data_IF_518654967073
#
_entry.id   IF_518654967073
#
_cell.length_a   1.000
_cell.length_b   1.000
_cell.length_c   1.000
_cell.angle_alpha   90.00
_cell.angle_beta   90.00
_cell.angle_gamma   90.00
#
_symmetry.space_group_name_H-M   'P 1'
#
loop_
_entity.id
_entity.type
_entity.pdbx_description
1 polymer ?
#
# COMPACT_ATOMS: atom_id res chain seq x y z
N UNK A 1 -36.53 20.10 35.26
CA UNK A 1 -35.29 20.00 33.72
C UNK A 1 -35.99 19.54 32.83
N UNK A 2 -36.49 20.01 31.74
CA UNK A 2 -36.43 19.28 30.59
C UNK A 2 -35.34 17.89 30.01
N UNK A 3 -35.44 16.95 29.74
CA UNK A 3 -34.05 16.43 29.26
C UNK A 3 -34.35 16.36 27.34
N UNK A 4 -33.01 17.69 27.03
CA UNK A 4 -32.91 17.58 25.25
C UNK A 4 -32.25 15.99 25.07
N UNK A 5 -32.43 15.50 24.09
CA UNK A 5 -32.31 14.73 23.36
C UNK A 5 -31.73 14.52 22.25
N UNK A 6 -30.15 14.52 21.58
CA UNK A 6 -30.20 14.79 20.58
C UNK A 6 -30.96 13.70 19.58
N UNK A 7 -31.13 14.72 18.19
CA UNK A 7 -32.18 13.76 16.85
C UNK A 7 -30.95 13.06 16.39
N UNK A 8 -31.07 11.96 16.40
CA UNK A 8 -30.21 11.08 15.09
C UNK A 8 -29.90 11.41 13.66
N UNK A 9 -28.70 11.74 13.67
CA UNK A 9 -28.26 12.36 12.16
C UNK A 9 -27.97 11.36 11.42
N UNK A 10 -28.30 11.67 10.39
CA UNK A 10 -27.70 10.65 8.86
C UNK A 10 -26.49 10.11 8.78
N UNK A 11 -26.63 8.67 8.81
CA UNK A 11 -25.02 7.76 8.62
C UNK A 11 -24.76 7.84 7.34
N UNK A 12 -24.07 9.17 7.13
CA UNK A 12 -23.22 9.40 5.99
C UNK A 12 -21.74 8.35 5.65
N UNK A 13 -21.58 7.25 6.63
CA UNK A 13 -20.46 6.27 6.60
C UNK A 13 -19.94 5.27 5.83
N UNK A 14 -21.52 5.13 4.99
CA UNK A 14 -21.40 3.92 4.49
C UNK A 14 -21.00 3.63 2.98
N UNK A 15 -19.73 3.88 2.83
CA UNK A 15 -18.81 4.41 1.45
C UNK A 15 -18.11 3.10 1.19
N UNK A 16 -18.19 2.01 0.36
CA UNK A 16 -17.06 1.41 0.23
C UNK A 16 -15.95 2.10 -0.20
N UNK A 17 -14.60 1.69 0.55
CA UNK A 17 -13.49 2.85 0.14
C UNK A 17 -13.01 2.23 -1.23
N UNK A 18 -12.41 2.96 -2.01
CA UNK A 18 -11.93 2.43 -3.47
C UNK A 18 -10.73 1.60 -3.29
N UNK A 19 -10.57 0.50 -3.25
CA UNK A 19 -9.18 -0.18 -2.83
C UNK A 19 -8.49 -0.74 -4.32
N UNK A 20 -7.42 -0.52 -5.31
CA UNK A 20 -6.98 -0.86 -5.93
C UNK A 20 -6.56 -2.45 -6.29
N UNK A 21 -7.30 -2.92 -6.81
CA UNK A 21 -7.09 -4.70 -6.90
C UNK A 21 -5.65 -4.88 -7.62
N UNK A 22 -4.59 -4.68 -7.33
CA UNK A 22 -3.40 -4.47 -7.72
C UNK A 22 -3.04 -5.08 -5.91
N UNK A 23 -3.50 -4.36 -4.96
CA UNK A 23 -2.85 -4.25 -3.66
C UNK A 23 -3.66 -5.59 -2.53
N UNK A 24 -4.43 -6.14 -3.58
CA UNK A 24 -5.12 -7.85 -3.05
C UNK A 24 -4.22 -8.77 -3.64
N UNK A 25 -3.32 -8.65 -4.72
CA UNK A 25 -2.45 -9.94 -5.13
C UNK A 25 -1.04 -9.69 -4.55
N UNK A 26 -0.32 -8.54 -4.92
CA UNK A 26 0.95 -7.97 -5.11
C UNK A 26 1.73 -8.69 -3.60
N UNK A 27 3.11 -9.27 -4.19
CA UNK A 27 4.04 -9.88 -2.98
C UNK A 27 4.42 -8.59 -2.41
N UNK A 28 4.81 -7.46 -3.03
CA UNK A 28 5.75 -6.73 -2.44
C UNK A 28 4.82 -5.49 -2.22
N UNK A 29 5.04 -4.66 -1.30
CA UNK A 29 4.28 -2.51 -1.19
C UNK A 29 5.23 -2.01 -0.50
N UNK A 30 5.48 -0.64 -1.59
CA UNK A 30 6.16 0.33 -0.86
C UNK A 30 5.52 1.03 0.06
N UNK A 31 6.14 1.60 1.16
CA UNK A 31 5.39 2.02 2.20
C UNK A 31 5.35 3.91 2.61
N UNK A 32 4.90 4.56 2.35
CA UNK A 32 4.75 6.03 2.65
C UNK A 32 5.41 6.52 3.87
N UNK A 33 6.40 7.16 3.66
CA UNK A 33 6.63 7.84 5.14
C UNK A 33 5.88 8.88 5.59
N UNK A 34 5.74 8.98 6.49
CA UNK A 34 4.53 10.37 7.40
C UNK A 34 5.68 11.25 8.58
N UNK A 35 6.50 11.33 8.07
CA UNK A 35 7.36 12.42 8.12
C UNK A 35 8.05 13.55 7.21
N UNK A 36 7.99 14.66 8.00
CA UNK A 36 8.77 15.96 7.11
C UNK A 36 9.76 15.36 6.93
N UNK A 37 10.56 15.21 5.26
CA UNK A 37 11.11 15.25 4.36
C UNK A 37 12.23 16.22 3.93
N UNK A 38 13.61 16.12 3.60
CA UNK A 38 14.12 17.35 3.00
C UNK A 38 13.80 17.09 1.58
N UNK A 39 14.21 18.43 0.86
CA UNK A 39 13.36 18.00 -0.84
C UNK A 39 14.18 17.35 -1.26
N UNK A 40 13.61 16.96 -2.48
CA UNK A 40 14.17 15.54 -3.52
C UNK A 40 14.20 14.44 -2.91
N UNK A 41 13.72 14.33 -1.68
CA UNK A 41 13.54 12.90 -0.40
C UNK A 41 12.46 11.99 -1.57
N UNK A 42 12.35 10.64 -1.33
CA UNK A 42 12.04 9.47 -1.70
C UNK A 42 10.99 9.11 -0.55
N UNK A 43 9.44 9.89 -0.98
CA UNK A 43 8.17 9.57 -0.25
C UNK A 43 7.66 8.40 0.45
N UNK A 44 8.31 7.16 -0.01
CA UNK A 44 7.96 5.74 0.26
C UNK A 44 9.70 5.06 0.24
N UNK A 45 9.41 4.73 1.04
CA UNK A 45 10.38 3.73 1.26
C UNK A 45 10.23 2.09 0.73
N UNK A 46 11.05 1.18 0.22
CA UNK A 46 11.41 0.15 0.01
C UNK A 46 9.86 -0.74 -0.34
N UNK A 47 10.32 -1.87 -1.34
CA UNK A 47 9.99 -2.96 -1.53
C UNK A 47 9.49 -3.86 -0.14
N UNK A 48 8.75 -3.88 0.18
CA UNK A 48 8.39 -4.79 1.43
C UNK A 48 7.45 -6.11 1.12
N UNK A 49 8.38 -6.99 1.77
CA UNK A 49 7.37 -8.51 1.79
C UNK A 49 6.12 -7.75 2.68
N UNK A 50 4.30 -8.51 2.27
CA UNK A 50 3.25 -8.32 2.86
C UNK A 50 3.09 -9.96 3.12
N UNK A 51 3.34 -10.45 4.75
CA UNK A 51 3.23 -11.36 5.40
C UNK A 51 1.56 -11.61 5.72
N UNK A 52 0.54 -10.62 5.84
CA UNK A 52 -0.47 -10.75 5.67
C UNK A 52 -2.00 -9.56 5.00
N UNK A 53 -2.47 -9.72 4.75
CA UNK A 53 -3.41 -8.78 4.56
C UNK A 53 -4.82 -8.64 5.67
N UNK A 54 -5.51 -7.84 5.65
CA UNK A 54 -6.76 -7.36 6.10
C UNK A 54 -7.48 -6.01 5.22
N UNK A 55 -8.71 -6.05 5.34
CA UNK A 55 -9.30 -5.36 4.95
C UNK A 55 -8.83 -3.47 4.59
N UNK A 56 -8.30 -3.20 6.12
CA UNK A 56 -7.32 -1.98 6.44
C UNK A 56 -6.04 -1.79 6.47
N UNK A 57 -5.73 -3.24 7.08
CA UNK A 57 -4.53 -3.25 7.66
C UNK A 57 -3.62 -4.54 6.87
N UNK A 58 -1.78 -4.05 6.54
CA UNK A 58 -1.29 -4.66 6.15
C UNK A 58 -0.09 -5.22 6.78
N UNK A 59 0.26 -6.14 7.33
CA UNK A 59 1.39 -6.90 7.95
C UNK A 59 2.36 -7.23 6.90
N UNK A 60 3.77 -6.14 7.18
CA UNK A 60 4.90 -6.13 6.28
C UNK A 60 5.46 -6.66 6.99
N UNK A 61 6.87 -6.95 6.38
CA UNK A 61 8.36 -7.00 7.05
C UNK A 61 8.94 -5.69 6.55
N UNK A 62 9.65 -5.57 7.71
CA UNK A 62 10.73 -4.79 7.68
C UNK A 62 11.88 -4.92 8.50
N UNK A 63 13.02 -4.96 7.47
CA UNK A 63 14.42 -5.73 8.55
C UNK A 63 14.23 -6.63 9.70
N UNK A 64 12.97 -7.55 9.30
CA UNK A 64 13.06 -9.23 10.05
C UNK A 64 12.08 -8.75 10.89
N UNK A 65 11.42 -7.84 11.20
CA UNK A 65 10.41 -7.20 11.97
C UNK A 65 8.82 -7.08 11.30
N UNK A 66 7.82 -8.12 12.20
CA UNK A 66 6.65 -8.10 11.17
C UNK A 66 6.06 -6.67 11.69
N UNK A 67 5.68 -5.31 11.19
CA UNK A 67 4.87 -4.41 11.12
C UNK A 67 3.35 -4.21 10.62
N UNK A 68 2.82 -3.86 11.23
CA UNK A 68 1.50 -3.35 11.15
C UNK A 68 0.97 -1.84 10.51
N UNK A 69 0.51 -1.94 9.36
CA UNK A 69 0.14 -0.16 8.38
C UNK A 69 -0.93 -0.44 7.80
N UNK A 70 -1.93 0.94 7.84
CA UNK A 70 -2.93 0.79 7.18
C UNK A 70 -2.83 1.17 5.59
N UNK A 71 -3.89 0.99 4.91
CA UNK A 71 -3.80 0.44 3.61
C UNK A 71 -3.48 1.81 2.88
N UNK A 72 -4.19 3.05 3.77
CA UNK A 72 -3.78 4.05 2.88
C UNK A 72 -2.40 4.90 2.68
N UNK A 73 -1.13 4.07 3.24
CA UNK A 73 -0.18 4.47 3.54
C UNK A 73 0.50 3.69 2.58
N UNK A 74 0.22 2.43 1.96
CA UNK A 74 0.65 1.45 1.13
C UNK A 74 0.78 1.65 -0.58
N UNK A 75 1.27 1.52 -1.47
CA UNK A 75 1.15 1.43 -3.03
C UNK A 75 2.08 -0.18 -2.86
N UNK A 76 1.44 -0.83 -4.45
CA UNK A 76 1.76 -1.92 -4.83
C UNK A 76 2.99 -2.25 -5.19
N UNK A 77 4.23 -2.48 -5.22
CA UNK A 77 6.05 -2.74 -5.74
C UNK A 77 5.24 -3.19 -7.11
N UNK A 78 5.43 -2.75 -7.86
CA UNK A 78 5.74 -3.60 -9.29
C UNK A 78 7.37 -3.86 -9.67
N UNK A 79 7.71 -5.18 -9.45
CA UNK A 79 8.89 -5.66 -9.45
C UNK A 79 9.05 -6.07 -11.32
N UNK A 80 10.03 -5.90 -11.81
CA UNK A 80 10.20 -6.69 -13.20
C UNK A 80 10.55 -7.80 -12.98
N UNK A 81 9.30 -8.64 -13.97
CA UNK A 81 9.82 -10.10 -13.82
C UNK A 81 11.10 -9.85 -14.40
N UNK A 82 12.05 -11.27 -13.55
CA UNK A 82 13.28 -10.78 -14.51
C UNK A 82 13.53 -11.73 -15.88
N UNK A 83 12.82 -12.50 -16.00
CA UNK A 83 12.60 -13.51 -17.25
C UNK A 83 12.10 -12.57 -18.26
N UNK A 84 11.48 -11.81 -18.04
CA UNK A 84 10.59 -10.85 -19.96
C UNK A 84 11.83 -9.75 -19.55
N UNK A 85 12.59 -9.52 -18.67
CA UNK A 85 14.02 -8.21 -18.69
C UNK A 85 14.78 -9.39 -20.03
N UNK A 86 15.25 -10.62 -19.70
CA UNK A 86 16.37 -11.52 -19.81
C UNK A 86 15.47 -11.34 -21.71
N UNK A 87 14.67 -11.66 -22.08
CA UNK A 87 13.81 -11.90 -23.25
C UNK A 87 14.17 -10.60 -23.82
N UNK A 88 13.55 -9.41 -23.64
CA UNK A 88 13.72 -8.42 -23.98
C UNK A 88 15.72 -7.86 -24.20
N UNK A 89 16.37 -8.12 -23.44
CA UNK A 89 17.55 -8.07 -23.31
C UNK A 89 18.58 -8.55 -24.69
N UNK A 90 17.94 -10.01 -24.51
CA UNK A 90 18.54 -10.97 -25.54
C UNK A 90 18.23 -10.26 -26.99
N UNK A 91 16.85 -9.94 -27.44
CA UNK A 91 16.08 -9.05 -28.81
C UNK A 91 17.32 -8.28 -29.07
N UNK A 92 17.09 -7.39 -28.13
CA UNK A 92 17.75 -6.17 -28.47
C UNK A 92 19.28 -6.41 -28.56
N UNK A 93 20.07 -6.96 -27.97
CA UNK A 93 21.21 -7.03 -28.68
C UNK A 93 21.59 -8.29 -30.01
N UNK A 94 20.70 -8.94 -30.62
CA UNK A 94 20.80 -9.61 -32.02
C UNK A 94 20.32 -8.83 -33.27
N UNK A 95 20.25 -7.19 -32.80
CA UNK A 95 20.07 -6.69 -34.18
C UNK A 95 21.47 -5.49 -34.53
#
# INVERSE_FOLDING_TARGET
>A
MRTLQPIPTSAHSNSSMFVSTNLKSCSHVFLRVNSVQPPLSQNYTGPYEVIRRTAKVFTILINGRKKAVSIDRVKPAYMQDPVLVIFLLLEYQTT
#
